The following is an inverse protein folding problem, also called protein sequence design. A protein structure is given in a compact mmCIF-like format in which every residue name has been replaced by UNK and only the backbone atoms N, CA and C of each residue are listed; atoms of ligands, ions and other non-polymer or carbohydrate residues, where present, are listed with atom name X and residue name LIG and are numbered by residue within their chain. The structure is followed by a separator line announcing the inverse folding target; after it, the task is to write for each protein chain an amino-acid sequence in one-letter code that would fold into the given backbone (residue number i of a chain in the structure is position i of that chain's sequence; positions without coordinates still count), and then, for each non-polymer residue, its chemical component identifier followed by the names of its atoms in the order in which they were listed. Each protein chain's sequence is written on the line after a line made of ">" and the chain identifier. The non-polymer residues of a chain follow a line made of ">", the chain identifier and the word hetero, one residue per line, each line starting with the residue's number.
data_IF_642043491134
#
_entry.id   IF_642043491134
#
_cell.length_a   1.000
_cell.length_b   1.000
_cell.length_c   1.000
_cell.angle_alpha   90.00
_cell.angle_beta   90.00
_cell.angle_gamma   90.00
#
_symmetry.space_group_name_H-M   'P 1'
#
loop_
_entity.id
_entity.type
_entity.pdbx_description
1 polymer ?
#
# COMPACT_ATOMS: atom_id res chain seq x y z
N UNK A 1 13.46 32.12 -71.37
CA UNK A 1 13.59 33.14 -70.45
C UNK A 1 13.24 32.61 -68.86
N UNK A 2 13.13 31.98 -68.45
CA UNK A 2 14.46 31.15 -67.89
C UNK A 2 14.62 31.75 -66.25
N UNK A 3 14.91 31.24 -65.45
CA UNK A 3 15.67 31.46 -63.69
C UNK A 3 14.38 31.39 -62.66
N UNK A 4 13.68 29.82 -62.39
CA UNK A 4 14.36 29.46 -60.83
C UNK A 4 14.51 28.25 -60.83
N UNK A 5 16.52 28.53 -60.88
CA UNK A 5 17.53 27.73 -59.69
C UNK A 5 17.50 27.55 -58.59
N UNK A 6 17.21 26.52 -58.08
CA UNK A 6 17.47 26.67 -56.66
C UNK A 6 18.51 25.15 -56.23
N UNK A 7 19.81 25.50 -55.68
CA UNK A 7 20.72 24.22 -55.44
C UNK A 7 20.05 23.72 -54.17
N UNK A 8 20.49 22.29 -54.42
CA UNK A 8 19.68 21.41 -52.72
C UNK A 8 21.17 21.16 -52.52
N UNK A 9 21.75 21.80 -51.60
CA UNK A 9 23.02 21.42 -50.85
C UNK A 9 23.11 22.41 -49.01
N UNK A 10 23.11 21.67 -47.81
CA UNK A 10 23.98 21.00 -47.52
C UNK A 10 23.62 20.23 -46.23
N UNK A 11 22.14 19.67 -46.17
CA UNK A 11 21.38 18.89 -45.23
C UNK A 11 21.12 17.76 -45.04
N UNK A 12 21.06 17.32 -46.88
CA UNK A 12 21.14 15.91 -47.12
C UNK A 12 22.40 15.21 -46.80
N UNK A 13 23.15 15.50 -46.99
CA UNK A 13 24.83 14.94 -47.15
C UNK A 13 25.30 14.64 -45.17
N UNK A 14 24.70 15.41 -44.57
CA UNK A 14 25.11 15.49 -43.38
C UNK A 14 24.35 13.81 -42.58
N UNK A 15 23.10 13.07 -43.16
CA UNK A 15 22.52 12.69 -43.01
C UNK A 15 23.19 10.98 -43.52
N UNK A 16 23.56 10.95 -44.05
CA UNK A 16 23.98 9.93 -44.49
C UNK A 16 25.96 9.30 -43.81
N UNK A 17 26.19 10.22 -43.30
CA UNK A 17 27.75 10.14 -42.97
C UNK A 17 27.31 9.03 -41.05
N UNK A 18 26.25 9.54 -40.64
CA UNK A 18 26.03 8.86 -39.28
C UNK A 18 25.41 7.52 -39.22
N UNK A 19 24.99 6.77 -40.64
CA UNK A 19 24.77 5.45 -41.12
C UNK A 19 25.61 4.55 -40.90
N UNK A 20 26.62 4.94 -41.45
CA UNK A 20 27.82 4.41 -41.79
C UNK A 20 28.45 4.11 -40.77
N UNK A 21 28.62 4.53 -40.16
CA UNK A 21 29.86 4.28 -38.51
C UNK A 21 29.54 3.32 -37.59
N UNK A 22 28.15 2.46 -37.94
CA UNK A 22 27.72 1.17 -37.01
C UNK A 22 28.02 0.28 -37.54
N UNK A 23 28.54 -0.03 -38.38
CA UNK A 23 28.50 -1.61 -39.08
C UNK A 23 29.76 -2.16 -39.02
N UNK A 24 30.88 -1.66 -38.01
CA UNK A 24 32.01 -2.78 -37.81
C UNK A 24 32.38 -2.55 -36.28
N UNK A 25 31.64 -3.20 -36.05
CA UNK A 25 31.49 -3.73 -34.30
C UNK A 25 31.68 -5.49 -34.12
N UNK A 26 33.03 -6.72 -34.12
CA UNK A 26 33.02 -7.79 -34.09
C UNK A 26 31.93 -8.04 -32.54
N UNK A 27 30.87 -8.91 -33.33
CA UNK A 27 30.22 -9.79 -32.24
C UNK A 27 31.38 -10.78 -31.55
N UNK A 28 31.96 -10.50 -30.27
CA UNK A 28 32.37 -11.60 -29.74
C UNK A 28 31.16 -12.64 -28.28
N UNK A 29 31.39 -13.25 -28.14
CA UNK A 29 30.70 -14.64 -27.41
C UNK A 29 30.08 -13.97 -26.23
N UNK A 30 28.59 -13.50 -25.63
CA UNK A 30 28.30 -12.89 -24.38
C UNK A 30 28.68 -13.87 -23.27
N UNK A 31 29.35 -12.90 -22.65
CA UNK A 31 29.12 -13.04 -21.04
C UNK A 31 28.09 -12.38 -19.83
N UNK A 32 27.77 -13.61 -19.59
CA UNK A 32 25.71 -13.06 -19.00
C UNK A 32 25.96 -12.33 -18.28
N UNK A 33 26.12 -11.14 -18.05
CA UNK A 33 25.98 -9.82 -16.95
C UNK A 33 24.93 -10.50 -15.77
N UNK A 34 24.90 -10.66 -14.88
CA UNK A 34 23.86 -10.73 -14.02
C UNK A 34 22.47 -9.41 -13.81
N UNK A 35 21.56 -9.20 -13.59
CA UNK A 35 20.60 -8.22 -13.75
C UNK A 35 21.26 -6.97 -12.87
N UNK A 36 21.28 -6.39 -13.03
CA UNK A 36 21.96 -5.00 -11.52
C UNK A 36 20.43 -5.41 -10.86
N UNK A 37 20.64 -5.83 -10.06
CA UNK A 37 19.70 -5.83 -8.51
C UNK A 37 19.27 -3.69 -8.41
N UNK A 38 18.07 -3.95 -8.22
CA UNK A 38 17.71 -2.59 -7.56
C UNK A 38 17.33 -1.33 -8.62
N UNK A 39 16.87 -0.85 -9.59
CA UNK A 39 16.44 0.44 -10.30
C UNK A 39 15.22 0.76 -9.03
N UNK A 40 15.53 1.41 -8.36
CA UNK A 40 14.34 2.21 -7.29
C UNK A 40 13.75 2.92 -8.45
N UNK A 41 13.03 2.41 -9.09
CA UNK A 41 12.00 3.52 -9.64
C UNK A 41 11.67 4.61 -9.07
N UNK A 42 11.95 5.86 -8.97
CA UNK A 42 11.94 7.15 -8.55
C UNK A 42 10.24 7.86 -8.99
N UNK A 43 9.58 7.08 -9.47
CA UNK A 43 7.88 7.34 -9.54
C UNK A 43 6.75 6.45 -9.16
N UNK A 44 7.48 4.97 -8.43
CA UNK A 44 6.36 4.58 -7.66
C UNK A 44 5.65 5.29 -6.88
N UNK A 45 4.40 4.92 -6.48
CA UNK A 45 3.59 6.04 -5.92
C UNK A 45 3.88 5.63 -4.26
N UNK A 46 3.77 6.92 -3.15
CA UNK A 46 3.92 6.60 -1.88
C UNK A 46 2.94 5.62 -1.29
N UNK A 47 3.14 4.45 -0.90
CA UNK A 47 2.35 3.38 -0.32
C UNK A 47 2.36 3.41 1.34
N UNK A 48 1.61 3.89 2.22
CA UNK A 48 1.03 3.71 3.59
C UNK A 48 0.53 2.45 3.79
N UNK A 49 0.97 1.48 4.79
CA UNK A 49 0.88 0.32 5.65
C UNK A 49 0.28 1.58 6.46
N UNK A 50 -1.56 0.15 7.28
CA UNK A 50 -1.68 0.98 8.35
C UNK A 50 -1.72 -0.47 9.29
N UNK A 51 -1.19 -0.92 10.36
CA UNK A 51 -1.57 -1.50 11.32
C UNK A 51 -2.79 -2.14 11.80
N UNK A 52 -3.77 -2.82 11.91
CA UNK A 52 -5.31 -3.40 12.24
C UNK A 52 -4.49 -4.12 12.75
N UNK A 53 -5.78 -4.64 13.95
CA UNK A 53 -5.65 -5.71 14.86
C UNK A 53 -7.02 -6.94 14.42
N UNK A 54 -6.71 -7.87 13.95
CA UNK A 54 -7.89 -8.82 14.14
C UNK A 54 -8.68 -9.06 14.58
N UNK A 55 -9.87 -9.29 14.54
CA UNK A 55 -10.84 -9.68 15.22
C UNK A 55 -10.42 -11.14 16.92
N UNK A 56 -9.21 -11.58 16.30
CA UNK A 56 -9.44 -12.92 16.64
C UNK A 56 -8.48 -12.40 18.38
N UNK A 57 -7.43 -11.68 18.22
CA UNK A 57 -6.51 -10.86 18.98
C UNK A 57 -6.81 -9.55 19.46
N UNK A 58 -8.22 -8.76 18.79
CA UNK A 58 -8.36 -7.35 19.31
C UNK A 58 -8.24 -7.38 21.07
N UNK A 59 -9.55 -8.10 21.52
CA UNK A 59 -9.78 -8.09 23.34
C UNK A 59 -8.46 -8.30 23.78
N UNK A 60 -7.64 -9.09 23.56
CA UNK A 60 -6.35 -9.18 24.14
C UNK A 60 -5.51 -7.88 23.93
N UNK A 61 -5.46 -7.25 22.65
CA UNK A 61 -4.53 -6.11 21.98
C UNK A 61 -5.21 -4.94 22.96
N UNK A 62 -6.02 -4.72 22.96
CA UNK A 62 -6.51 -3.52 24.01
C UNK A 62 -6.28 -3.93 25.59
N UNK A 63 -6.18 -4.78 26.06
CA UNK A 63 -6.18 -5.22 27.40
C UNK A 63 -4.80 -5.28 27.85
N UNK A 64 -4.13 -5.42 26.55
CA UNK A 64 -2.14 -5.38 27.06
C UNK A 64 -1.83 -4.08 26.26
N UNK A 65 -2.48 -3.08 25.38
CA UNK A 65 -2.11 -1.75 24.82
C UNK A 65 -3.02 -1.06 24.98
N UNK A 66 -2.65 -0.58 26.40
CA UNK A 66 -3.02 0.91 26.69
C UNK A 66 -3.64 1.72 25.88
N UNK A 67 -2.47 2.58 24.97
CA UNK A 67 -2.19 2.88 23.98
C UNK A 67 -3.06 2.91 22.95
N UNK A 68 -3.56 1.47 22.23
CA UNK A 68 -4.45 1.18 21.71
C UNK A 68 -5.65 1.11 22.24
N UNK A 69 -6.30 0.91 23.15
CA UNK A 69 -7.58 0.75 23.73
C UNK A 69 -7.79 2.42 23.97
N UNK A 70 -6.99 3.23 24.20
CA UNK A 70 -7.41 4.92 24.35
C UNK A 70 -7.31 5.78 23.23
N UNK A 71 -6.63 5.45 22.05
CA UNK A 71 -6.62 5.77 20.76
C UNK A 71 -8.16 5.96 19.93
N UNK A 72 -7.88 6.58 19.11
CA UNK A 72 -9.24 7.71 17.88
C UNK A 72 -10.15 6.70 17.39
N UNK A 73 -9.26 5.23 17.43
CA UNK A 73 -10.13 4.30 16.80
C UNK A 73 -10.65 2.87 17.63
N UNK A 74 -10.19 3.14 18.70
CA UNK A 74 -10.52 2.09 19.63
C UNK A 74 -11.72 2.76 20.49
N UNK A 75 -11.64 3.75 21.47
CA UNK A 75 -11.41 4.32 22.33
C UNK A 75 -13.14 4.67 22.01
N UNK A 76 -14.35 3.92 23.07
CA UNK A 76 -15.03 4.59 23.68
C UNK A 76 -15.94 4.95 24.84
N UNK A 77 -17.23 5.14 24.70
CA UNK A 77 -17.83 5.81 26.31
C UNK A 77 -17.75 5.12 27.50
N UNK A 78 -17.43 3.67 27.48
CA UNK A 78 -17.51 2.63 28.16
C UNK A 78 -16.42 1.82 28.35
N UNK A 79 -15.09 2.22 27.64
CA UNK A 79 -14.03 1.72 27.31
C UNK A 79 -13.66 1.47 25.35
N UNK A 80 -12.91 0.12 25.51
CA UNK A 80 -12.79 0.45 24.13
C UNK A 80 -14.04 -0.42 23.40
N UNK A 81 -13.77 0.28 22.27
CA UNK A 81 -15.24 -0.30 21.26
C UNK A 81 -14.98 -1.38 20.84
N UNK A 82 -16.47 -2.29 20.44
CA UNK A 82 -16.27 -3.95 19.82
C UNK A 82 -15.91 -3.23 18.69
N UNK A 83 -14.96 -4.91 17.92
CA UNK A 83 -13.78 -5.22 17.28
C UNK A 83 -14.88 -4.53 15.63
N UNK A 84 -16.50 -4.30 15.45
CA UNK A 84 -16.82 -4.24 14.36
C UNK A 84 -16.89 -2.42 14.91
N UNK A 85 -17.38 -2.22 15.49
CA UNK A 85 -17.18 -0.45 15.78
C UNK A 85 -15.40 0.03 15.00
N UNK A 86 -14.43 -0.63 15.97
CA UNK A 86 -12.93 -0.14 15.55
C UNK A 86 -13.08 -0.58 13.88
N UNK A 87 -13.31 -1.75 13.38
CA UNK A 87 -13.37 -1.69 11.97
C UNK A 87 -14.02 -0.29 11.34
N UNK A 88 -14.97 0.22 11.41
CA UNK A 88 -15.89 1.24 10.99
C UNK A 88 -14.89 2.10 11.32
N UNK A 89 -14.11 2.94 12.16
CA UNK A 89 -13.29 3.51 12.65
C UNK A 89 -12.12 3.40 11.78
N UNK A 90 -11.56 2.79 11.67
CA UNK A 90 -10.28 2.02 10.75
C UNK A 90 -10.74 2.21 9.59
N UNK A 91 -12.36 1.66 8.77
CA UNK A 91 -12.56 2.11 7.29
C UNK A 91 -12.55 3.66 7.29
N UNK A 92 -13.14 4.71 8.21
CA UNK A 92 -13.30 6.01 8.12
C UNK A 92 -12.12 6.80 7.92
N UNK A 93 -10.81 6.11 8.49
CA UNK A 93 -9.49 6.78 8.68
C UNK A 93 -8.69 6.56 7.16
N UNK A 94 -8.87 5.30 6.43
CA UNK A 94 -8.31 4.61 5.19
C UNK A 94 -8.95 5.75 4.00
N UNK A 95 -10.38 6.05 4.45
CA UNK A 95 -10.79 7.29 3.53
C UNK A 95 -10.38 8.56 3.45
N UNK A 96 -10.28 9.35 4.98
CA UNK A 96 -9.88 10.85 4.95
C UNK A 96 -8.50 10.56 4.23
N UNK A 97 -7.27 9.22 4.63
CA UNK A 97 -5.98 9.36 4.18
C UNK A 97 -5.72 9.23 2.53
N UNK A 98 -7.11 8.74 1.50
CA UNK A 98 -7.01 8.45 0.58
C UNK A 98 -7.76 9.95 -0.10
N UNK A 99 -8.51 10.53 0.49
CA UNK A 99 -9.05 11.83 0.24
C UNK A 99 -7.92 12.84 0.47
N UNK A 100 -7.00 12.83 0.99
CA UNK A 100 -5.68 12.82 1.49
C UNK A 100 -4.68 13.47 -0.07
N UNK A 101 -4.89 12.41 -0.45
CA UNK A 101 -4.32 12.34 -1.99
C UNK A 101 -2.96 10.75 -1.85
N UNK A 102 -3.24 10.30 -0.53
CA UNK A 102 -2.50 8.81 -0.31
C UNK A 102 -2.68 7.76 -1.81
N UNK A 103 -1.59 7.71 -2.55
CA UNK A 103 -1.85 7.21 -3.57
C UNK A 103 -1.86 5.67 -3.56
N UNK A 104 -1.63 4.82 -2.79
CA UNK A 104 -1.73 3.37 -2.51
C UNK A 104 -1.73 3.39 -0.76
N UNK A 105 -2.91 2.79 -0.14
CA UNK A 105 -2.83 2.53 0.91
C UNK A 105 -2.70 0.74 1.41
N UNK A 106 -2.35 0.32 1.99
CA UNK A 106 -2.43 -1.15 2.34
C UNK A 106 -2.38 -1.51 4.20
N UNK A 107 -3.86 -2.68 4.45
CA UNK A 107 -4.08 -3.10 5.78
C UNK A 107 -2.53 -4.49 6.25
N UNK A 108 -2.07 -4.61 7.14
CA UNK A 108 -1.07 -5.15 7.96
C UNK A 108 -2.34 -5.71 9.25
N UNK A 109 -2.23 -6.97 8.68
CA UNK A 109 -2.84 -7.74 10.15
C UNK A 109 -1.45 -7.82 11.26
N UNK A 110 -1.91 -6.71 12.37
CA UNK A 110 -1.23 -7.15 13.62
C UNK A 110 -1.73 -7.83 14.68
N UNK A 111 -1.00 -9.63 14.53
CA UNK A 111 -2.01 -10.27 15.52
C UNK A 111 -0.84 -10.72 16.96
N UNK A 112 -0.86 -10.12 18.16
CA UNK A 112 -0.46 -9.90 19.34
C UNK A 112 0.59 -10.89 19.57
N UNK A 113 0.87 -12.13 19.58
CA UNK A 113 1.53 -12.98 19.93
C UNK A 113 3.08 -13.30 19.25
N UNK A 114 2.99 -13.17 17.10
CA UNK A 114 4.57 -12.60 16.65
C UNK A 114 4.39 -11.16 16.74
N UNK A 115 3.63 -10.10 16.81
CA UNK A 115 4.11 -9.14 16.73
C UNK A 115 5.09 -8.79 18.46
N UNK A 116 4.76 -9.53 19.53
CA UNK A 116 5.56 -8.82 21.11
C UNK A 116 6.10 -9.98 20.75
N UNK A 117 6.24 -11.41 19.75
CA UNK A 117 7.53 -11.58 19.74
C UNK A 117 8.86 -11.07 19.08
N UNK A 118 8.17 -10.35 17.86
CA UNK A 118 9.39 -9.71 17.20
C UNK A 118 9.67 -8.14 17.98
N UNK A 119 8.87 -7.25 18.77
CA UNK A 119 8.73 -6.83 19.67
C UNK A 119 10.31 -7.32 20.37
N UNK A 120 9.86 -8.25 21.37
CA UNK A 120 10.91 -8.60 22.43
C UNK A 120 12.16 -8.93 21.48
N UNK A 121 12.18 -9.67 20.23
CA UNK A 121 13.58 -9.26 19.40
C UNK A 121 14.46 -8.65 19.06
N UNK A 122 13.44 -7.39 19.14
CA UNK A 122 14.12 -6.17 18.78
C UNK A 122 14.27 -5.18 19.97
N UNK A 123 14.49 -5.75 21.33
CA UNK A 123 14.50 -5.19 22.40
C UNK A 123 13.64 -4.07 22.56
N UNK A 124 12.54 -4.09 21.76
CA UNK A 124 11.89 -2.49 22.04
C UNK A 124 10.10 -2.70 22.38
N UNK A 125 9.47 -1.69 22.87
CA UNK A 125 8.44 -1.74 23.97
C UNK A 125 7.09 -1.98 22.73
N UNK A 126 6.11 -2.59 22.74
CA UNK A 126 5.02 -3.17 22.09
C UNK A 126 4.36 -1.58 21.70
N UNK A 127 4.59 -0.53 21.31
CA UNK A 127 4.08 0.16 21.31
C UNK A 127 3.49 0.74 19.85
N UNK A 128 2.57 2.10 19.42
CA UNK A 128 1.99 2.75 17.95
C UNK A 128 3.13 2.59 16.77
N UNK A 129 4.58 3.22 17.52
CA UNK A 129 5.28 3.00 16.31
C UNK A 129 5.99 1.53 16.01
N UNK A 130 5.66 0.63 17.05
CA UNK A 130 6.61 -0.76 16.70
C UNK A 130 5.58 -1.11 15.90
N UNK A 131 3.95 -1.06 16.28
CA UNK A 131 3.30 -1.23 15.07
C UNK A 131 2.96 -1.30 13.91
N UNK A 132 3.14 -0.05 13.80
CA UNK A 132 3.73 0.92 12.65
C UNK A 132 4.85 0.18 11.87
N UNK A 133 5.89 -0.09 12.24
CA UNK A 133 7.44 -0.57 11.53
C UNK A 133 6.64 -1.87 11.50
N UNK A 134 6.30 -2.80 12.75
CA UNK A 134 5.56 -4.03 11.99
C UNK A 134 4.93 -3.99 10.60
N UNK A 135 4.02 -3.15 10.88
CA UNK A 135 2.79 -3.25 9.36
C UNK A 135 4.04 -3.17 8.14
N UNK A 136 4.74 -1.84 8.52
CA UNK A 136 5.56 -1.62 6.99
C UNK A 136 6.42 -3.33 6.74
N UNK A 137 6.89 -3.68 7.60
CA UNK A 137 7.55 -5.11 7.91
C UNK A 137 7.07 -6.04 6.99
N UNK A 138 5.92 -6.23 7.43
CA UNK A 138 4.90 -7.74 6.81
C UNK A 138 4.47 -7.18 5.10
N UNK A 139 4.09 -5.80 4.91
CA UNK A 139 4.22 -5.06 3.43
C UNK A 139 5.45 -5.64 2.52
N UNK A 140 6.63 -5.29 3.51
CA UNK A 140 8.09 -5.05 2.42
C UNK A 140 8.40 -6.96 2.11
N UNK A 141 7.88 -7.76 3.57
CA UNK A 141 8.39 -9.06 3.11
C UNK A 141 7.01 -9.55 1.68
N UNK A 142 5.75 -9.08 1.86
CA UNK A 142 5.04 -9.36 0.38
C UNK A 142 4.00 -10.61 1.43
N UNK A 143 3.79 -10.49 2.76
CA UNK A 143 3.19 -11.37 3.63
C UNK A 143 1.45 -11.25 3.11
N UNK A 144 1.12 -12.71 2.58
CA UNK A 144 -0.34 -12.91 2.03
C UNK A 144 -1.47 -12.28 2.48
N UNK A 145 -0.52 -12.18 4.30
CA UNK A 145 -2.14 -11.52 4.92
C UNK A 145 -2.43 -9.70 4.63
N UNK A 146 -1.47 -9.30 4.38
CA UNK A 146 -1.60 -7.70 3.98
C UNK A 146 -2.27 -7.77 2.33
N UNK A 147 -3.44 -6.59 3.11
CA UNK A 147 -4.55 -6.48 2.10
C UNK A 147 -4.10 -5.59 1.30
N UNK A 148 -4.38 -4.94 0.19
CA UNK A 148 -4.40 -3.27 -0.41
C UNK A 148 -5.98 -2.37 -0.34
N UNK A 149 -5.98 -1.33 0.10
CA UNK A 149 -7.33 -1.11 0.00
C UNK A 149 -7.24 -0.29 -0.85
N UNK A 150 -8.44 -0.05 -1.11
CA UNK A 150 -9.70 -0.46 -1.43
C UNK A 150 -9.73 -1.57 -1.74
N UNK A 151 -10.12 -3.07 -1.44
CA UNK A 151 -10.50 -4.16 -2.02
C UNK A 151 -11.01 -4.30 -2.85
N UNK A 152 -11.51 -5.13 -4.27
CA UNK A 152 -12.02 -5.53 -5.41
C UNK A 152 -13.69 -5.11 -3.85
N UNK A 153 -14.76 -4.90 -4.91
CA UNK A 153 -16.30 -4.48 -4.12
C UNK A 153 -16.98 -6.01 -4.03
N UNK A 154 -16.71 -7.07 -4.41
CA UNK A 154 -17.14 -8.35 -4.58
C UNK A 154 -16.04 -9.33 -3.68
N UNK A 155 -15.04 -8.77 -3.61
CA UNK A 155 -14.26 -9.64 -2.79
C UNK A 155 -14.13 -9.88 -1.29
N UNK A 156 -13.60 -10.49 -0.79
CA UNK A 156 -13.81 -10.71 1.18
C UNK A 156 -12.93 -9.19 2.01
N UNK A 157 -14.50 -9.34 3.01
CA UNK A 157 -13.54 -7.61 3.15
C UNK A 157 -12.66 -7.75 4.19
N UNK A 158 -11.41 -7.29 4.45
CA UNK A 158 -10.61 -6.57 4.78
C UNK A 158 -11.01 -6.89 6.13
N UNK A 159 -11.74 -6.78 7.22
CA UNK A 159 -12.27 -6.94 8.76
C UNK A 159 -11.71 -8.28 8.82
N UNK A 160 -11.69 -9.15 8.36
CA UNK A 160 -12.16 -10.41 8.47
C UNK A 160 -13.30 -11.50 8.55
N UNK A 161 -14.10 -10.17 8.09
CA UNK A 161 -15.76 -11.04 7.96
C UNK A 161 -16.25 -11.85 7.08
N UNK A 162 -15.29 -12.11 6.58
CA UNK A 162 -15.31 -13.05 4.95
C UNK A 162 -17.11 -12.43 4.14
N UNK A 163 -17.21 -11.36 4.23
CA UNK A 163 -18.55 -10.74 3.67
C UNK A 163 -17.69 -10.36 2.32
N UNK A 164 -18.56 -9.96 1.34
CA UNK A 164 -18.40 -9.14 0.32
C UNK A 164 -17.91 -7.58 0.93
N UNK A 165 -16.69 -7.04 0.65
CA UNK A 165 -16.36 -5.56 0.64
C UNK A 165 -17.80 -4.55 0.88
N UNK A 166 -18.44 -4.74 -0.80
CA UNK A 166 -19.36 -3.92 -0.65
C UNK A 166 -20.63 -3.61 0.21
N UNK A 167 -20.91 -4.80 1.09
CA UNK A 167 -21.99 -5.13 1.78
C UNK A 167 -21.27 -5.45 3.32
N UNK A 168 -19.70 -5.10 3.44
CA UNK A 168 -18.91 -4.92 4.83
C UNK A 168 -18.88 -3.34 5.09
N UNK A 169 -17.47 -3.56 5.20
CA UNK A 169 -16.87 -1.87 5.44
C UNK A 169 -17.26 -0.78 4.59
N UNK A 170 -17.20 -1.11 3.06
CA UNK A 170 -17.86 -0.36 2.63
C UNK A 170 -19.16 0.12 2.13
N UNK A 171 -20.16 -0.91 2.83
CA UNK A 171 -21.13 -0.55 2.52
C UNK A 171 -21.47 0.71 3.62
N UNK A 172 -22.50 2.03 2.62
CA UNK A 172 -22.66 3.03 3.31
C UNK A 172 -23.41 2.57 4.85
N UNK A 173 -23.31 3.21 5.55
CA UNK A 173 -24.33 3.40 6.58
C UNK A 173 -25.40 4.06 6.47
N UNK A 174 -26.32 3.09 6.51
CA UNK A 174 -27.43 3.29 6.36
C UNK A 174 -27.50 3.46 7.36
N UNK A 175 -27.96 4.27 7.79
CA UNK A 175 -28.99 5.01 9.17
C UNK A 175 -30.31 4.55 9.13
N UNK A 176 -30.79 3.58 9.04
CA UNK A 176 -32.78 3.27 9.06
C UNK A 176 -32.33 3.56 10.77
N UNK A 177 -33.39 5.35 10.40
CA UNK A 177 -34.08 5.86 12.06
C UNK A 177 -35.08 5.13 11.75
N UNK A 178 -35.00 4.45 13.12
CA UNK A 178 -36.10 3.49 13.44
C UNK A 178 -37.43 4.37 13.62
N UNK A 179 -38.43 4.22 12.55
CA UNK A 179 -39.70 4.73 13.10
C UNK A 179 -40.43 3.60 13.89
N UNK A 180 -40.78 3.91 14.72
CA UNK A 180 -41.37 3.01 15.91
C UNK A 180 -42.84 3.56 15.73
N UNK A 181 -43.83 2.28 15.54
CA UNK A 181 -45.06 2.51 15.47
C UNK A 181 -46.14 1.00 16.23
#
# INVERSE_FOLDING_TARGET
>A
MDSVGRPADALQEQAWAFLDGQQDRPTGPQETQPPPADSCDPGAPATMTLAWVPSGDYEEAVALWPELAEGDLAAGPDGPLPHALYCRAFQRQLHELSERGIATLAIAPVRVAPFTAWCAEQGRPPDSNARASYADRLAADSDPSVVTWPPGRNEPCWCGSRRKYKKCCAAPTSTKSGRQS
#
